data_IF_023097861128
#
_entry.id   IF_023097861128
#
_cell.length_a   1.000
_cell.length_b   1.000
_cell.length_c   1.000
_cell.angle_alpha   90.00
_cell.angle_beta   90.00
_cell.angle_gamma   90.00
#
_symmetry.space_group_name_H-M   'P 1'
#
loop_
_entity.id
_entity.type
_entity.pdbx_description
1 polymer ?
#
# COMPACT_ATOMS: atom_id res chain seq x y z
N UNK A 1 24.15 79.96 29.72
CA UNK A 1 24.08 78.61 30.70
C UNK A 1 23.26 78.30 29.76
N UNK A 2 23.24 76.96 28.90
CA UNK A 2 22.30 76.39 28.24
C UNK A 2 21.44 75.74 28.86
N UNK A 3 20.27 75.14 29.48
CA UNK A 3 19.71 74.15 30.34
C UNK A 3 19.42 73.63 29.07
N UNK A 4 19.87 72.21 29.38
CA UNK A 4 19.62 70.49 28.52
C UNK A 4 18.09 69.71 29.63
N UNK A 5 17.60 69.74 28.81
CA UNK A 5 15.94 68.95 29.22
C UNK A 5 16.12 67.55 28.69
N UNK A 6 16.75 66.93 29.49
CA UNK A 6 16.63 65.49 29.09
C UNK A 6 15.15 64.60 29.26
N UNK A 7 14.75 64.22 28.51
CA UNK A 7 13.80 63.73 28.05
C UNK A 7 13.61 62.02 28.26
N UNK A 8 13.24 61.74 29.63
CA UNK A 8 13.39 60.14 29.89
C UNK A 8 11.83 59.85 29.02
N UNK A 9 12.38 58.80 27.90
CA UNK A 9 11.74 57.91 27.71
C UNK A 9 11.74 57.15 27.94
N UNK A 10 10.46 57.47 28.61
CA UNK A 10 10.16 55.83 29.67
C UNK A 10 9.22 54.96 28.46
N UNK A 11 9.72 53.76 27.60
CA UNK A 11 9.02 52.74 27.03
C UNK A 11 8.35 51.98 27.99
N UNK A 12 6.78 51.90 27.98
CA UNK A 12 6.43 50.73 28.76
C UNK A 12 7.08 49.59 28.77
N UNK A 13 7.14 48.92 29.76
CA UNK A 13 7.96 47.81 29.73
C UNK A 13 7.08 46.85 29.75
N UNK A 14 5.86 46.88 29.46
CA UNK A 14 4.77 46.01 29.18
C UNK A 14 4.63 45.50 27.92
N UNK A 15 4.97 46.11 26.79
CA UNK A 15 4.57 45.47 25.78
C UNK A 15 5.34 44.07 25.16
N UNK A 16 5.98 43.79 26.18
CA UNK A 16 7.28 42.92 25.87
C UNK A 16 6.81 41.13 26.71
N UNK A 17 6.28 41.40 27.68
CA UNK A 17 5.09 40.61 28.43
C UNK A 17 4.21 39.56 27.67
N UNK A 18 3.57 40.44 26.80
CA UNK A 18 2.01 39.94 25.92
C UNK A 18 2.59 39.33 24.60
N UNK A 19 3.82 39.34 24.21
CA UNK A 19 4.35 38.35 22.96
C UNK A 19 4.66 36.70 23.15
N UNK A 20 5.09 36.56 24.51
CA UNK A 20 5.49 35.40 24.50
C UNK A 20 4.32 34.48 25.21
N UNK A 21 3.15 34.93 25.09
CA UNK A 21 2.13 34.13 25.71
C UNK A 21 1.26 33.36 24.40
N UNK A 22 2.06 33.58 22.91
CA UNK A 22 1.27 33.23 22.10
C UNK A 22 1.97 32.28 21.30
N UNK A 23 3.14 31.41 21.48
CA UNK A 23 3.49 31.06 20.31
C UNK A 23 2.57 28.98 20.38
N UNK A 24 2.17 29.88 18.56
CA UNK A 24 1.59 28.46 18.36
C UNK A 24 2.19 27.76 18.88
N UNK A 25 1.17 26.45 19.43
CA UNK A 25 1.67 25.11 19.36
C UNK A 25 1.88 24.68 18.25
N UNK A 26 3.17 24.63 17.64
CA UNK A 26 3.24 23.52 16.28
C UNK A 26 2.73 21.97 17.00
N UNK A 27 1.90 21.82 16.44
CA UNK A 27 1.38 20.55 16.26
C UNK A 27 2.60 19.36 15.77
N UNK A 28 3.45 19.10 16.34
CA UNK A 28 4.36 18.26 15.56
C UNK A 28 2.92 17.17 14.96
N UNK A 29 3.19 17.64 13.13
CA UNK A 29 2.23 16.40 12.33
C UNK A 29 3.43 15.28 12.62
N UNK A 30 2.87 14.10 13.27
CA UNK A 30 3.53 12.93 13.78
C UNK A 30 4.04 12.58 12.08
N UNK A 31 5.26 11.95 12.29
CA UNK A 31 5.49 12.15 10.49
C UNK A 31 4.26 10.36 10.57
N UNK A 32 3.64 10.26 9.44
CA UNK A 32 2.70 8.32 9.01
C UNK A 32 4.00 7.94 9.44
N UNK A 33 3.12 6.94 10.15
CA UNK A 33 4.29 5.32 10.71
C UNK A 33 4.41 4.38 9.45
N UNK A 34 5.27 4.49 9.29
CA UNK A 34 5.57 3.66 8.13
C UNK A 34 6.24 2.19 8.62
N UNK A 35 5.47 1.39 7.70
CA UNK A 35 5.37 -0.22 8.47
C UNK A 35 6.49 -1.27 7.27
N UNK A 36 7.06 -1.73 7.35
CA UNK A 36 7.78 -2.49 6.52
C UNK A 36 6.72 -3.60 6.35
N UNK A 37 7.33 -4.08 4.90
CA UNK A 37 6.69 -5.32 4.29
C UNK A 37 7.33 -6.32 4.74
N UNK A 38 6.84 -7.24 5.28
CA UNK A 38 7.41 -8.60 6.09
C UNK A 38 7.30 -10.01 4.60
N UNK A 39 7.16 -10.00 3.64
CA UNK A 39 6.29 -11.04 2.85
C UNK A 39 5.36 -11.80 2.85
N UNK A 40 4.85 -12.70 1.60
CA UNK A 40 3.89 -14.29 2.22
C UNK A 40 4.18 -15.28 3.06
N UNK A 41 5.64 -15.51 3.33
CA UNK A 41 6.19 -16.63 4.38
C UNK A 41 6.12 -15.90 5.67
N UNK A 42 5.86 -15.22 6.26
CA UNK A 42 5.21 -14.75 7.39
C UNK A 42 3.72 -14.68 7.61
N UNK A 43 2.56 -14.58 6.43
CA UNK A 43 1.42 -14.56 7.12
C UNK A 43 0.59 -15.94 6.83
N UNK A 44 1.81 -16.70 5.77
CA UNK A 44 1.15 -18.33 5.51
C UNK A 44 1.96 -18.97 7.05
N UNK A 45 2.92 -18.52 7.97
CA UNK A 45 2.73 -19.59 9.50
C UNK A 45 1.14 -19.69 10.27
N UNK A 46 0.39 -18.72 9.83
CA UNK A 46 -0.67 -18.62 10.61
C UNK A 46 -2.04 -19.34 9.37
N UNK A 47 -2.24 -17.80 8.07
CA UNK A 47 -2.87 -18.29 7.18
C UNK A 47 -3.28 -19.51 6.17
N UNK A 48 -2.44 -20.46 6.86
CA UNK A 48 -2.53 -21.97 5.62
C UNK A 48 -3.14 -23.08 6.80
N UNK A 49 -3.76 -22.27 7.96
CA UNK A 49 -4.36 -23.37 8.61
C UNK A 49 -5.97 -23.02 8.22
N UNK A 50 -6.66 -24.73 8.30
CA UNK A 50 -8.07 -24.39 7.20
C UNK A 50 -8.85 -23.52 9.04
N UNK A 51 -8.52 -24.10 10.14
CA UNK A 51 -9.27 -23.16 11.17
C UNK A 51 -9.20 -21.78 10.77
N UNK A 52 -8.11 -21.34 10.94
CA UNK A 52 -7.76 -19.93 10.65
C UNK A 52 -8.88 -18.98 9.25
N UNK A 53 -9.28 -20.24 8.53
CA UNK A 53 -9.86 -19.77 6.96
C UNK A 53 -8.68 -19.64 5.99
N UNK A 54 -7.42 -20.87 5.91
CA UNK A 54 -6.70 -20.88 4.52
C UNK A 54 -6.74 -20.06 4.05
N UNK A 55 -6.47 -18.63 4.10
CA UNK A 55 -6.17 -17.43 2.72
C UNK A 55 -4.94 -17.68 2.26
N UNK A 56 -3.85 -18.13 2.84
CA UNK A 56 -2.79 -18.42 2.12
C UNK A 56 -2.68 -19.84 0.77
N UNK A 57 -3.17 -20.54 0.89
CA UNK A 57 -3.77 -21.39 0.14
C UNK A 57 -4.94 -21.07 -0.74
N UNK A 58 -5.99 -20.07 -0.74
CA UNK A 58 -6.57 -19.51 -1.37
C UNK A 58 -5.94 -18.47 -2.14
N UNK A 59 -4.71 -17.70 -1.90
CA UNK A 59 -3.78 -16.91 -2.77
C UNK A 59 -3.45 -17.75 -3.62
N UNK A 60 -2.37 -18.77 -2.82
CA UNK A 60 -1.35 -19.55 -3.89
C UNK A 60 -2.20 -20.17 -4.84
N UNK A 61 -3.35 -20.12 -5.14
CA UNK A 61 -4.28 -20.81 -6.60
C UNK A 61 -4.40 -19.50 -7.78
N UNK A 62 -4.48 -18.68 -6.89
CA UNK A 62 -4.85 -17.69 -7.62
C UNK A 62 -3.87 -16.91 -8.96
N UNK A 63 -4.17 -16.21 -9.72
CA UNK A 63 -3.02 -15.43 -10.79
C UNK A 63 -2.20 -14.45 -9.96
N UNK A 64 -3.00 -13.89 -8.92
CA UNK A 64 -2.08 -13.10 -8.00
C UNK A 64 -0.52 -13.79 -7.41
N UNK A 65 -0.66 -14.82 -7.50
CA UNK A 65 1.10 -15.58 -6.62
C UNK A 65 1.91 -15.90 -7.83
N UNK A 66 0.96 -15.72 -8.96
CA UNK A 66 1.85 -16.02 -10.12
C UNK A 66 2.29 -15.17 -11.19
N UNK A 67 1.64 -14.16 -10.66
CA UNK A 67 1.87 -12.26 -11.84
C UNK A 67 3.45 -12.18 -12.04
N UNK A 68 4.35 -12.40 -11.24
CA UNK A 68 5.54 -11.98 -11.72
C UNK A 68 5.87 -13.66 -12.76
N UNK A 69 5.67 -14.64 -12.83
CA UNK A 69 6.29 -15.34 -13.78
C UNK A 69 5.12 -15.21 -15.21
N UNK A 70 4.15 -14.72 -15.11
CA UNK A 70 3.42 -14.45 -16.41
C UNK A 70 3.98 -13.56 -17.06
N UNK A 71 5.04 -12.59 -16.71
CA UNK A 71 6.12 -11.80 -16.97
C UNK A 71 6.99 -12.51 -18.18
N UNK A 72 7.25 -13.73 -17.94
CA UNK A 72 8.58 -14.59 -18.52
C UNK A 72 7.60 -15.09 -19.85
N UNK A 73 6.35 -15.12 -19.78
CA UNK A 73 5.64 -15.57 -21.08
C UNK A 73 5.99 -15.36 -22.36
N UNK A 74 5.81 -15.87 -23.43
CA UNK A 74 6.12 -14.96 -24.64
C UNK A 74 5.24 -14.24 -25.22
N UNK A 75 3.80 -14.68 -24.79
CA UNK A 75 3.11 -13.36 -24.86
C UNK A 75 3.25 -12.39 -24.37
N UNK A 76 3.62 -12.26 -22.71
CA UNK A 76 4.24 -10.62 -22.06
C UNK A 76 5.20 -10.28 -22.87
N UNK A 77 6.72 -10.93 -22.83
CA UNK A 77 7.75 -10.51 -23.72
C UNK A 77 7.15 -9.74 -25.49
N UNK A 78 6.32 -10.11 -26.30
CA UNK A 78 6.59 -9.95 -27.29
C UNK A 78 5.24 -8.46 -26.81
N UNK A 79 4.31 -7.94 -25.61
CA UNK A 79 3.70 -7.04 -25.34
C UNK A 79 4.33 -6.34 -24.62
N UNK A 80 5.77 -6.62 -23.72
CA UNK A 80 6.90 -6.05 -23.68
C UNK A 80 7.81 -4.64 -25.02
N UNK A 81 8.33 -5.87 -25.96
CA UNK A 81 8.67 -5.20 -27.11
C UNK A 81 7.83 -4.51 -27.61
N UNK A 82 7.18 -4.33 -27.38
CA UNK A 82 5.76 -3.32 -28.63
C UNK A 82 5.79 -2.06 -27.95
N UNK A 83 6.20 -2.08 -26.17
CA UNK A 83 6.69 -1.11 -25.43
C UNK A 83 7.71 -0.31 -25.32
N UNK A 84 8.64 -1.32 -26.27
CA UNK A 84 10.11 -1.00 -25.96
C UNK A 84 10.88 -1.18 -24.65
N UNK A 85 10.29 -2.36 -23.61
CA UNK A 85 10.41 -2.47 -22.60
C UNK A 85 11.38 -4.17 -23.32
N UNK A 86 12.97 -4.21 -22.67
CA UNK A 86 13.57 -5.50 -22.95
C UNK A 86 13.23 -6.89 -22.41
N UNK A 87 13.10 -6.55 -21.05
CA UNK A 87 12.89 -7.90 -19.85
C UNK A 87 11.60 -7.24 -19.06
N UNK A 88 10.32 -7.77 -19.70
CA UNK A 88 9.24 -7.47 -18.43
C UNK A 88 9.51 -7.96 -16.93
N UNK A 89 10.52 -8.80 -16.70
CA UNK A 89 10.47 -9.13 -15.06
C UNK A 89 11.26 -8.65 -14.78
N UNK A 90 11.80 -7.45 -15.10
CA UNK A 90 12.71 -6.15 -14.79
C UNK A 90 12.60 -5.10 -15.02
N UNK A 91 11.40 -4.86 -15.73
CA UNK A 91 11.08 -3.71 -15.89
C UNK A 91 9.69 -2.99 -14.57
N UNK A 92 9.95 -2.01 -13.87
CA UNK A 92 9.20 -1.20 -13.41
C UNK A 92 7.60 -1.30 -13.70
N UNK A 93 7.57 -0.51 -14.78
CA UNK A 93 6.54 -0.46 -15.73
C UNK A 93 5.50 -1.41 -15.11
N UNK A 94 5.99 -2.84 -15.75
CA UNK A 94 5.34 -4.27 -15.67
C UNK A 94 5.44 -4.79 -13.95
N UNK A 95 6.61 -4.54 -13.24
CA UNK A 95 6.50 -4.94 -11.81
C UNK A 95 5.31 -4.42 -10.68
N UNK A 96 5.48 -2.87 -11.37
CA UNK A 96 4.37 -2.23 -10.20
C UNK A 96 2.72 -3.13 -10.18
N UNK A 97 2.83 -4.06 -10.84
CA UNK A 97 1.29 -4.86 -11.30
C UNK A 97 1.82 -5.99 -10.67
N UNK A 98 2.49 -6.66 -11.24
CA UNK A 98 3.26 -7.97 -10.89
C UNK A 98 3.56 -8.70 -9.91
N UNK A 99 4.20 -7.75 -8.83
CA UNK A 99 5.09 -7.82 -8.05
C UNK A 99 4.95 -6.78 -6.58
N UNK A 100 4.78 -7.38 -5.71
CA UNK A 100 4.35 -6.37 -4.32
C UNK A 100 5.88 -5.46 -4.14
N UNK A 101 6.83 -6.23 -4.29
CA UNK A 101 8.23 -5.93 -3.95
C UNK A 101 8.69 -4.55 -4.85
N UNK A 102 7.74 -3.87 -5.91
CA UNK A 102 8.54 -3.35 -6.77
C UNK A 102 8.73 -1.81 -6.58
N UNK A 103 8.18 -1.17 -5.69
CA UNK A 103 7.79 -0.05 -5.24
C UNK A 103 8.68 0.52 -4.04
N UNK A 104 9.31 -0.71 -3.75
CA UNK A 104 10.06 -0.08 -2.28
C UNK A 104 11.18 0.26 -2.54
N UNK A 105 11.72 0.92 -1.47
CA UNK A 105 13.44 0.71 -1.27
C UNK A 105 13.91 -0.32 -0.34
N UNK A 106 15.09 -0.11 -0.01
CA UNK A 106 15.80 -1.45 0.23
C UNK A 106 15.22 -1.20 2.16
N UNK A 107 14.93 0.06 2.61
CA UNK A 107 14.77 0.50 3.63
C UNK A 107 13.38 0.09 3.91
N UNK A 108 12.72 -0.30 2.88
CA UNK A 108 11.00 -0.44 3.59
C UNK A 108 10.52 -1.84 3.21
N UNK A 109 11.71 -2.61 2.92
CA UNK A 109 11.29 -4.05 2.59
C UNK A 109 12.32 -4.98 3.63
N UNK A 110 11.44 -5.82 4.69
CA UNK A 110 11.80 -7.44 5.29
C UNK A 110 12.88 -7.72 4.60
N UNK A 111 14.10 -8.58 4.97
CA UNK A 111 14.57 -9.34 3.98
C UNK A 111 14.79 -11.00 3.16
N UNK A 112 13.34 -11.38 3.58
CA UNK A 112 12.44 -11.82 3.08
C UNK A 112 11.20 -11.65 1.67
N UNK A 113 11.19 -10.23 1.68
CA UNK A 113 10.35 -10.11 0.35
C UNK A 113 10.70 -10.52 -1.18
N UNK A 114 10.38 -11.42 -1.65
CA UNK A 114 10.57 -12.00 -3.07
C UNK A 114 9.45 -11.46 -4.03
N UNK A 115 10.25 -10.84 -5.23
CA UNK A 115 9.75 -10.21 -6.07
C UNK A 115 8.82 -11.43 -6.94
N UNK A 116 9.26 -12.51 -7.00
CA UNK A 116 9.01 -13.80 -7.61
C UNK A 116 7.99 -14.28 -6.93
N UNK A 117 7.32 -14.10 -5.70
CA UNK A 117 5.79 -14.45 -5.52
C UNK A 117 5.03 -13.60 -5.70
N UNK A 118 5.08 -12.75 -6.50
CA UNK A 118 3.93 -11.96 -7.32
C UNK A 118 3.55 -10.98 -6.73
N UNK A 119 2.03 -10.72 -6.50
CA UNK A 119 1.19 -9.98 -5.75
C UNK A 119 0.53 -10.48 -4.62
N UNK A 120 1.71 -10.44 -3.54
CA UNK A 120 0.97 -10.82 -2.24
C UNK A 120 0.05 -10.38 -1.29
N UNK A 121 -0.42 -10.78 -0.23
CA UNK A 121 -1.08 -10.42 1.12
C UNK A 121 -1.03 -8.68 0.99
N UNK A 122 0.39 -8.75 1.50
CA UNK A 122 0.35 -7.40 1.81
C UNK A 122 -0.04 -6.33 0.59
N UNK A 123 0.18 -6.71 -0.65
CA UNK A 123 -0.66 -5.81 -2.03
C UNK A 123 -1.72 -5.22 -1.61
N UNK A 124 -2.59 -5.58 -1.32
CA UNK A 124 -4.32 -5.30 -0.32
C UNK A 124 -4.49 -5.38 0.98
N UNK A 125 -3.30 -5.63 1.78
CA UNK A 125 -3.38 -5.69 3.31
C UNK A 125 -2.50 -4.40 3.63
N UNK A 126 -1.80 -4.03 2.98
CA UNK A 126 -0.70 -2.95 3.81
C UNK A 126 0.47 -3.88 4.34
N UNK A 127 1.45 -2.90 4.55
CA UNK A 127 2.88 -3.37 5.18
C UNK A 127 2.38 -4.39 6.60
N UNK A 128 2.95 -5.53 6.97
CA UNK A 128 2.36 -6.60 7.40
C UNK A 128 3.69 -6.27 8.99
N UNK A 129 4.51 -5.58 9.16
CA UNK A 129 5.52 -5.54 10.33
C UNK A 129 4.92 -5.71 11.60
N UNK A 130 4.35 -4.92 11.60
CA UNK A 130 3.06 -4.30 13.14
C UNK A 130 2.13 -5.65 13.40
N UNK A 131 1.27 -5.71 12.21
CA UNK A 131 0.16 -6.22 12.75
C UNK A 131 0.21 -7.46 12.35
N UNK A 132 1.43 -8.44 12.16
CA UNK A 132 1.79 -9.74 12.44
C UNK A 132 1.76 -10.48 13.34
N UNK A 133 2.35 -9.27 14.57
CA UNK A 133 2.14 -10.27 15.99
C UNK A 133 0.81 -10.41 16.50
N UNK A 134 0.91 -11.85 17.01
CA UNK A 134 -0.58 -12.47 17.05
C UNK A 134 -1.06 -11.77 18.05
N UNK A 135 -0.92 -11.19 19.32
CA UNK A 135 -1.83 -10.13 19.77
C UNK A 135 -2.41 -9.03 19.37
N UNK A 136 -1.87 -8.62 18.49
CA UNK A 136 -2.25 -7.14 17.64
C UNK A 136 -3.39 -8.08 16.78
N UNK A 137 -3.13 -9.28 15.96
CA UNK A 137 -3.14 -9.61 14.89
C UNK A 137 -5.03 -10.45 15.27
N UNK A 138 -5.29 -10.37 16.60
CA UNK A 138 -6.59 -11.06 17.40
C UNK A 138 -7.64 -9.96 17.90
N UNK A 139 -6.76 -8.75 17.07
CA UNK A 139 -7.85 -7.87 17.65
C UNK A 139 -8.17 -7.07 15.92
N UNK A 140 -8.91 -6.58 15.69
CA UNK A 140 -8.95 -6.39 14.04
C UNK A 140 -8.69 -4.72 14.29
N UNK A 141 -9.37 -3.64 15.16
CA UNK A 141 -9.20 -2.35 15.38
C UNK A 141 -7.62 -2.25 15.44
N UNK A 142 -6.92 -2.77 16.45
CA UNK A 142 -5.32 -2.63 16.66
C UNK A 142 -5.19 -3.26 15.17
N UNK A 143 -5.05 -4.37 14.76
CA UNK A 143 -4.12 -4.52 13.74
C UNK A 143 -4.52 -3.36 12.53
N UNK A 144 -5.83 -3.04 12.67
CA UNK A 144 -6.03 -1.64 11.55
C UNK A 144 -4.79 -0.22 11.76
N UNK A 145 -5.26 -0.32 13.37
CA UNK A 145 -4.17 0.83 13.55
C UNK A 145 -2.66 0.58 13.20
N UNK A 146 -2.64 -0.52 13.35
CA UNK A 146 -0.74 -0.83 13.04
C UNK A 146 -0.77 -1.36 11.41
N UNK A 147 -1.41 -0.51 10.88
CA UNK A 147 -1.27 -0.68 9.24
C UNK A 147 -2.22 -1.84 8.67
N UNK A 148 -2.38 -2.75 8.96
CA UNK A 148 -4.10 -3.52 8.12
C UNK A 148 -5.14 -2.75 7.40
N UNK A 149 -5.00 -2.85 6.48
CA UNK A 149 -5.97 -2.68 5.30
C UNK A 149 -6.70 -3.29 4.76
N UNK A 150 -8.14 -3.56 5.12
CA UNK A 150 -9.34 -4.17 4.45
C UNK A 150 -9.38 -3.35 2.96
N UNK A 151 -9.40 -4.58 1.69
CA UNK A 151 -9.32 -4.39 0.71
C UNK A 151 -10.28 -3.89 0.22
N UNK A 152 -10.61 -2.78 -1.13
CA UNK A 152 -11.82 -2.59 -1.83
C UNK A 152 -11.51 -2.60 -3.05
N UNK A 153 -12.51 -1.90 -3.80
CA UNK A 153 -12.35 -2.21 -5.54
C UNK A 153 -11.34 -1.22 -5.79
N UNK A 154 -11.30 0.24 -4.94
CA UNK A 154 -9.86 1.17 -5.40
C UNK A 154 -8.96 0.40 -4.99
N UNK A 155 -8.44 -0.69 -3.68
CA UNK A 155 -7.25 -1.40 -4.14
C UNK A 155 -7.02 -1.78 -5.81
N UNK A 156 -7.91 -2.72 -5.70
CA UNK A 156 -8.02 -3.61 -6.87
C UNK A 156 -7.42 -2.70 -8.39
N UNK A 157 -8.17 -1.30 -8.69
CA UNK A 157 -8.22 -0.47 -9.32
C UNK A 157 -6.82 0.13 -9.57
N UNK A 158 -5.70 -0.04 -8.49
CA UNK A 158 -4.92 0.31 -8.60
C UNK A 158 -3.31 -0.54 -9.77
N UNK A 159 -4.11 -1.46 -10.13
CA UNK A 159 -3.28 -2.36 -11.23
C UNK A 159 -4.54 -3.13 -12.39
N UNK A 160 -5.85 -3.08 -11.82
CA UNK A 160 -6.89 -3.52 -12.91
C UNK A 160 -7.59 -1.88 -13.47
N UNK A 161 -6.91 -1.38 -14.24
CA UNK A 161 -6.95 -0.19 -14.52
C UNK A 161 -6.57 -0.13 -16.11
N UNK A 162 -7.27 1.27 -17.29
CA UNK A 162 -6.55 1.31 -18.52
C UNK A 162 -5.48 1.21 -19.09
N UNK A 163 -4.74 1.44 -17.61
CA UNK A 163 -3.05 2.09 -18.04
C UNK A 163 -2.22 0.37 -18.05
N UNK A 164 -3.16 -0.66 -18.20
CA UNK A 164 -2.54 -2.17 -18.00
C UNK A 164 -2.60 -2.43 -20.03
N UNK A 165 -1.66 -2.63 -20.47
CA UNK A 165 -1.41 -2.72 -21.76
C UNK A 165 -2.11 -3.73 -22.60
N UNK A 166 -2.82 -4.59 -21.89
CA UNK A 166 -3.79 -5.70 -21.99
C UNK A 166 -5.01 -5.15 -21.67
N UNK A 167 -5.31 -3.97 -20.85
CA UNK A 167 -6.82 -3.56 -20.46
C UNK A 167 -7.88 -4.10 -21.70
N UNK A 168 -9.14 -4.40 -21.36
CA UNK A 168 -9.94 -5.09 -22.11
C UNK A 168 -10.95 -4.09 -21.23
N UNK A 169 -12.15 -3.06 -22.22
CA UNK A 169 -12.80 -2.35 -21.58
C UNK A 169 -14.42 -3.15 -21.88
N UNK A 170 -14.05 -4.15 -22.39
CA UNK A 170 -15.71 -5.64 -21.79
C UNK A 170 -15.43 -6.44 -21.68
N UNK A 171 -14.16 -6.66 -20.79
CA UNK A 171 -13.95 -7.98 -20.45
C UNK A 171 -15.33 -8.44 -19.53
N UNK A 172 -15.60 -7.74 -18.35
CA UNK A 172 -16.59 -8.35 -17.69
C UNK A 172 -18.19 -7.70 -17.90
N UNK A 173 -18.71 -8.65 -17.49
CA UNK A 173 -20.46 -8.63 -18.02
C UNK A 173 -20.76 -8.41 -16.44
N UNK A 174 -21.86 -6.86 -16.26
CA UNK A 174 -22.97 -6.94 -14.70
C UNK A 174 -24.05 -7.96 -15.05
N UNK A 175 -24.68 -7.56 -13.67
CA UNK A 175 -25.86 -8.46 -13.90
C UNK A 175 -27.07 -7.69 -14.84
N UNK A 176 -26.73 -6.33 -15.55
CA UNK A 176 -27.81 -5.48 -15.95
C UNK A 176 -27.59 -6.02 -17.85
N UNK A 177 -26.41 -6.72 -17.75
CA UNK A 177 -26.11 -7.20 -18.97
C UNK A 177 -24.57 -6.00 -19.76
N UNK A 178 -24.44 -5.19 -18.99
CA UNK A 178 -23.40 -4.41 -19.22
C UNK A 178 -22.20 -4.34 -19.45
N UNK A 179 -21.25 -4.34 -20.56
CA UNK A 179 -19.84 -4.88 -20.74
C UNK A 179 -18.84 -3.60 -19.93
N UNK A 180 -17.80 -4.11 -18.97
CA UNK A 180 -16.98 -3.07 -18.33
C UNK A 180 -15.89 -4.09 -18.39
N UNK A 181 -14.45 -2.95 -18.44
CA UNK A 181 -13.14 -3.22 -18.43
C UNK A 181 -12.82 -4.30 -16.73
N UNK A 182 -13.67 -4.05 -15.77
CA UNK A 182 -13.46 -4.54 -14.51
C UNK A 182 -14.55 -4.82 -13.59
N UNK A 183 -15.57 -5.79 -13.17
CA UNK A 183 -16.84 -5.28 -12.32
C UNK A 183 -16.10 -5.92 -11.05
N UNK A 184 -16.06 -5.17 -10.06
CA UNK A 184 -15.42 -5.35 -8.73
C UNK A 184 -15.92 -7.13 -7.95
N UNK A 185 -17.53 -7.02 -7.90
CA UNK A 185 -18.28 -8.08 -7.07
C UNK A 185 -17.72 -9.39 -7.97
N UNK A 186 -17.74 -9.61 -8.90
CA UNK A 186 -17.16 -10.48 -9.56
C UNK A 186 -15.96 -10.83 -9.41
N UNK A 187 -15.03 -10.18 -9.93
CA UNK A 187 -13.78 -10.47 -9.71
C UNK A 187 -13.07 -10.52 -7.96
N UNK A 188 -14.21 -10.08 -7.14
CA UNK A 188 -14.07 -10.14 -6.00
C UNK A 188 -14.12 -11.60 -5.28
N UNK A 189 -14.96 -12.24 -5.61
CA UNK A 189 -15.10 -13.91 -5.96
C UNK A 189 -14.34 -14.68 -6.17
N UNK A 190 -13.15 -14.56 -7.12
CA UNK A 190 -12.39 -15.49 -7.59
C UNK A 190 -10.83 -15.16 -6.41
N UNK A 191 -10.80 -14.21 -5.54
CA UNK A 191 -10.00 -14.00 -4.59
C UNK A 191 -10.45 -14.07 -2.96
N UNK A 192 -11.63 -14.01 -3.13
CA UNK A 192 -12.40 -14.09 -1.55
C UNK A 192 -11.95 -14.67 -0.88
N UNK A 193 -11.59 -14.91 0.43
CA UNK A 193 -11.11 -16.03 1.44
C UNK A 193 -11.99 -15.83 2.71
N UNK A 194 -11.74 -16.53 3.53
CA UNK A 194 -12.56 -16.24 4.83
C UNK A 194 -11.99 -15.51 5.06
N UNK A 195 -12.69 -14.77 6.97
CA UNK A 195 -12.18 -14.26 7.51
C UNK A 195 -12.48 -15.19 8.79
N UNK A 196 -11.38 -15.62 9.69
CA UNK A 196 -11.29 -16.05 10.84
C UNK A 196 -12.26 -15.69 11.42
#
# INVERSE_FOLDING_TARGET
MRKMHIKHLVIPLFLLIFTAIFQPIEVLARAPMRFNYVGVDMCKMCHRKKELGDQYNVWANTHHSKAFYTLGTPEAKEIAANLGINDPQQSGKCLRCHSTCHVFTEEEVATDLRIEDGVQCESCHGPGEEYTYMEVMEDLEDAKAMGLVMPTEETCRKCHNPESPTWDAEKDITPDGKRVGFYFPLRWKMIEHHKP
#
